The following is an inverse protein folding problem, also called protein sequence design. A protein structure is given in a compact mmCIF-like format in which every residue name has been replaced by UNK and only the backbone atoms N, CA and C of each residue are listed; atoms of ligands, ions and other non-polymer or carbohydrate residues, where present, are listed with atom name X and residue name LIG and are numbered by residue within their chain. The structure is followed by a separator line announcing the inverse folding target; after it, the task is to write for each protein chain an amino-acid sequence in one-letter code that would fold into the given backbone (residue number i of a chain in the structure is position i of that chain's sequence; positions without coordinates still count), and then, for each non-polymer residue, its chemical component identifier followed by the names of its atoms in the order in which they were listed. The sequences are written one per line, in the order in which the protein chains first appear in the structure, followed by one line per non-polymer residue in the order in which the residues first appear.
data_IF_491227544703
#
_entry.id   IF_491227544703
#
_cell.length_a   1.000
_cell.length_b   1.000
_cell.length_c   1.000
_cell.angle_alpha   90.00
_cell.angle_beta   90.00
_cell.angle_gamma   90.00
#
_symmetry.space_group_name_H-M   'P 1'
#
loop_
_entity.id
_entity.type
_entity.pdbx_description
1 polymer ?
#
# COMPACT_ATOMS: atom_id res chain seq x y z
N UNK A 1 13.17 -27.64 -12.03
CA UNK A 1 12.88 -29.11 -11.52
C UNK A 1 10.74 -29.15 -11.01
N UNK A 2 10.38 -30.01 -11.95
CA UNK A 2 9.13 -30.20 -11.96
C UNK A 2 7.79 -29.95 -10.63
N UNK A 3 7.21 -29.10 -10.61
CA UNK A 3 6.23 -28.93 -9.22
C UNK A 3 5.03 -30.26 -9.67
N UNK A 4 5.03 -31.00 -10.44
CA UNK A 4 4.11 -31.79 -10.63
C UNK A 4 3.92 -33.23 -9.41
N UNK A 5 4.97 -33.18 -8.85
CA UNK A 5 5.37 -34.39 -7.77
C UNK A 5 5.26 -33.96 -6.51
N UNK A 6 4.73 -32.47 -6.24
CA UNK A 6 4.62 -32.27 -4.76
C UNK A 6 3.04 -32.20 -4.42
N UNK A 7 2.56 -33.18 -4.20
CA UNK A 7 1.51 -32.77 -3.49
C UNK A 7 1.31 -32.08 -1.94
N UNK A 8 1.70 -30.75 -2.10
CA UNK A 8 1.70 -30.23 -0.27
C UNK A 8 0.26 -29.69 -0.18
N UNK A 9 -0.52 -29.80 0.58
CA UNK A 9 -1.60 -28.84 1.06
C UNK A 9 -1.55 -27.14 0.96
N UNK A 10 -1.86 -26.73 0.39
CA UNK A 10 -1.61 -24.88 0.30
C UNK A 10 -2.18 -24.33 1.90
N UNK A 11 -0.89 -23.77 2.21
CA UNK A 11 -1.26 -22.99 3.29
C UNK A 11 -2.01 -22.41 3.34
N UNK A 12 -2.30 -20.88 4.38
CA UNK A 12 -2.81 -20.05 4.40
C UNK A 12 -2.28 -18.68 3.68
N UNK A 13 -1.05 -18.59 3.68
CA UNK A 13 -0.35 -17.55 3.18
C UNK A 13 -0.15 -18.18 2.15
N UNK A 14 -0.12 -19.26 1.43
CA UNK A 14 -0.31 -19.87 -0.34
C UNK A 14 -1.61 -19.27 -0.61
N UNK A 15 -2.60 -19.60 0.32
CA UNK A 15 -4.03 -18.81 -0.54
C UNK A 15 -4.21 -17.45 -0.81
N UNK A 16 -3.35 -17.08 -0.11
CA UNK A 16 -3.33 -15.26 0.37
C UNK A 16 -2.51 -14.74 -0.71
N UNK A 17 -1.09 -15.29 -1.12
CA UNK A 17 -0.42 -14.75 -2.13
C UNK A 17 -1.04 -14.53 -3.05
N UNK A 18 -1.82 -15.13 -4.46
CA UNK A 18 -2.62 -14.31 -5.29
C UNK A 18 -3.32 -12.98 -5.04
N UNK A 19 -3.62 -12.90 -4.57
CA UNK A 19 -4.76 -11.65 -4.03
C UNK A 19 -3.74 -10.18 -3.29
N UNK A 20 -2.54 -10.47 -3.26
CA UNK A 20 -1.24 -9.58 -2.83
C UNK A 20 -1.56 -9.00 -4.45
N UNK A 21 -1.87 -7.82 -4.37
CA UNK A 21 -1.46 -6.68 -5.91
C UNK A 21 -0.30 -6.83 -5.94
N UNK A 22 0.22 -6.85 -7.15
CA UNK A 22 1.08 -6.76 -7.67
C UNK A 22 1.19 -5.59 -8.88
N UNK A 23 2.70 -5.01 -9.16
CA UNK A 23 2.93 -4.32 -9.68
C UNK A 23 2.74 -5.06 -11.20
N UNK A 24 2.05 -4.25 -12.29
CA UNK A 24 2.22 -5.20 -13.58
C UNK A 24 3.64 -5.50 -13.98
N UNK A 25 4.39 -4.46 -13.92
CA UNK A 25 6.07 -4.95 -14.31
C UNK A 25 6.73 -5.43 -13.83
N UNK A 26 6.24 -5.97 -12.58
CA UNK A 26 6.74 -6.46 -11.53
C UNK A 26 6.94 -8.16 -12.09
N UNK A 27 6.38 -8.61 -13.23
CA UNK A 27 6.61 -10.22 -13.69
C UNK A 27 7.10 -9.81 -15.15
N UNK A 28 8.15 -10.72 -15.77
CA UNK A 28 8.59 -10.84 -17.03
C UNK A 28 7.30 -10.87 -18.06
N UNK A 29 7.49 -10.76 -19.44
CA UNK A 29 6.30 -10.71 -20.48
C UNK A 29 5.90 -12.16 -20.60
N UNK A 30 7.42 -12.86 -20.74
CA UNK A 30 7.46 -14.23 -21.22
C UNK A 30 7.95 -14.95 -19.77
N UNK A 31 6.56 -15.53 -18.90
CA UNK A 31 6.29 -16.25 -18.03
C UNK A 31 6.58 -17.37 -18.10
N UNK A 32 7.71 -18.08 -17.52
CA UNK A 32 7.90 -19.17 -17.78
C UNK A 32 7.07 -20.12 -16.62
N UNK A 33 6.39 -21.57 -16.39
CA UNK A 33 5.70 -21.84 -15.52
C UNK A 33 6.17 -21.88 -14.18
N UNK A 34 7.80 -21.86 -14.10
CA UNK A 34 8.70 -22.06 -12.69
C UNK A 34 8.74 -20.52 -12.35
N UNK A 35 8.60 -19.83 -12.86
CA UNK A 35 8.71 -18.08 -12.57
C UNK A 35 7.50 -17.60 -12.07
N UNK A 36 6.22 -18.14 -12.64
CA UNK A 36 5.05 -17.84 -12.00
C UNK A 36 4.57 -17.60 -10.40
N UNK A 37 5.21 -18.35 -9.84
CA UNK A 37 4.64 -18.86 -8.66
C UNK A 37 5.89 -17.90 -7.75
N UNK A 38 6.45 -17.33 -8.43
CA UNK A 38 7.82 -16.66 -7.81
C UNK A 38 7.14 -15.07 -6.88
N UNK A 39 6.72 -15.14 -6.30
CA UNK A 39 6.55 -13.62 -5.72
C UNK A 39 7.63 -12.43 -6.33
N UNK A 40 7.84 -11.17 -6.25
CA UNK A 40 8.04 -10.68 -6.79
C UNK A 40 9.84 -10.12 -5.54
N UNK A 41 9.46 -10.42 -4.84
CA UNK A 41 10.91 -10.14 -3.55
C UNK A 41 11.55 -11.59 -4.20
N UNK A 42 11.29 -12.52 -4.37
CA UNK A 42 12.10 -13.54 -4.78
C UNK A 42 13.22 -13.40 -5.90
N UNK A 43 14.23 -13.36 -6.04
CA UNK A 43 15.32 -13.78 -7.13
C UNK A 43 14.52 -14.85 -8.16
N UNK A 44 14.45 -14.37 -9.76
CA UNK A 44 14.61 -15.62 -10.49
C UNK A 44 15.41 -16.23 -10.90
N UNK A 45 15.49 -17.26 -10.49
CA UNK A 45 16.65 -18.52 -11.02
C UNK A 45 17.22 -18.61 -12.34
N UNK A 46 18.71 -18.31 -12.63
CA UNK A 46 19.40 -17.84 -14.05
C UNK A 46 18.84 -19.19 -14.62
N UNK A 47 18.13 -19.28 -15.87
CA UNK A 47 18.03 -20.73 -16.65
C UNK A 47 20.04 -20.88 -17.31
N UNK A 48 19.95 -22.25 -16.57
CA UNK A 48 21.34 -22.91 -17.54
C UNK A 48 20.44 -23.39 -19.19
N UNK A 49 19.32 -23.29 -19.23
CA UNK A 49 18.60 -23.74 -20.36
C UNK A 49 18.81 -23.08 -21.82
N UNK A 50 18.59 -23.27 -22.86
CA UNK A 50 18.97 -22.91 -23.85
C UNK A 50 17.59 -22.34 -24.35
N UNK A 51 16.51 -22.64 -24.20
CA UNK A 51 15.53 -22.57 -25.05
C UNK A 51 14.96 -21.36 -25.32
N UNK A 52 15.12 -20.79 -24.08
CA UNK A 52 14.69 -19.16 -24.48
C UNK A 52 15.26 -18.45 -24.52
N UNK A 53 15.51 -17.33 -25.62
CA UNK A 53 16.35 -15.80 -24.83
C UNK A 53 14.99 -15.07 -24.49
N UNK A 54 15.06 -14.56 -23.08
CA UNK A 54 14.07 -13.35 -22.73
C UNK A 54 14.19 -12.37 -22.58
N UNK A 55 13.75 -11.76 -23.43
CA UNK A 55 13.52 -10.41 -23.26
C UNK A 55 13.27 -9.81 -22.03
N UNK A 56 14.45 -9.61 -21.08
CA UNK A 56 14.36 -8.96 -19.74
C UNK A 56 14.03 -7.36 -20.20
N UNK A 57 13.33 -6.97 -19.79
CA UNK A 57 12.86 -5.44 -19.76
C UNK A 57 12.50 -4.48 -18.09
N UNK A 58 12.68 -3.83 -18.13
CA UNK A 58 12.11 -2.62 -17.10
C UNK A 58 11.99 -1.29 -17.42
N UNK A 59 10.51 -1.06 -17.26
CA UNK A 59 9.95 0.27 -17.13
C UNK A 59 9.80 0.72 -19.17
N UNK A 60 9.57 1.90 -18.96
CA UNK A 60 9.58 2.27 -20.50
C UNK A 60 10.37 2.62 -20.72
N UNK A 61 10.90 3.73 -21.53
CA UNK A 61 11.77 4.60 -22.26
C UNK A 61 11.22 5.94 -21.75
N UNK A 62 12.39 6.74 -21.10
CA UNK A 62 11.90 7.31 -20.46
C UNK A 62 11.07 7.88 -19.12
N UNK A 63 10.80 6.26 -19.07
CA UNK A 63 10.30 6.80 -17.78
C UNK A 63 11.25 6.20 -16.19
N UNK A 64 11.21 6.92 -14.82
CA UNK A 64 11.97 6.73 -13.96
C UNK A 64 11.86 5.53 -13.42
N UNK A 65 12.84 4.57 -13.29
CA UNK A 65 12.40 3.07 -12.31
C UNK A 65 12.45 2.92 -10.92
N UNK A 66 13.00 4.34 -10.61
CA UNK A 66 13.12 4.28 -8.83
C UNK A 66 11.96 5.38 -8.43
N UNK A 67 11.20 5.60 -9.04
CA UNK A 67 10.05 6.33 -8.31
C UNK A 67 9.55 5.92 -7.10
N UNK A 68 9.53 6.89 -6.21
CA UNK A 68 8.57 6.91 -4.46
C UNK A 68 7.94 7.84 -4.78
N UNK A 69 6.90 7.79 -4.22
CA UNK A 69 5.90 8.44 -3.71
C UNK A 69 5.98 9.85 -3.22
N UNK A 70 5.32 10.78 -3.12
CA UNK A 70 5.86 12.18 -2.96
C UNK A 70 5.83 12.22 -1.30
N UNK A 71 4.91 11.56 -0.40
CA UNK A 71 4.87 11.39 0.71
C UNK A 71 5.39 10.01 1.41
N UNK A 72 6.78 9.74 0.23
CA UNK A 72 7.33 8.64 0.82
C UNK A 72 8.84 9.13 1.86
N UNK A 73 8.85 10.19 1.93
CA UNK A 73 9.66 11.09 2.80
C UNK A 73 11.41 10.16 2.92
N UNK A 74 11.97 10.46 3.62
CA UNK A 74 13.18 9.71 3.92
C UNK A 74 13.24 8.40 4.47
N UNK A 75 13.57 7.65 3.95
CA UNK A 75 13.40 6.54 4.15
C UNK A 75 15.01 5.49 4.73
N UNK A 76 14.85 5.23 6.13
CA UNK A 76 15.82 4.66 7.01
C UNK A 76 15.93 3.03 6.67
N UNK A 77 15.24 2.87 5.53
CA UNK A 77 15.27 1.28 5.82
C UNK A 77 16.58 0.64 4.75
N UNK A 78 16.82 1.60 3.76
CA UNK A 78 18.11 1.29 3.15
C UNK A 78 18.78 2.50 3.34
N UNK A 79 20.14 2.71 4.17
CA UNK A 79 20.49 3.73 4.60
C UNK A 79 21.87 3.76 3.42
N UNK A 80 22.93 2.11 3.54
CA UNK A 80 23.50 1.90 2.41
C UNK A 80 23.09 1.77 1.15
N UNK A 81 21.74 2.19 0.48
CA UNK A 81 21.56 1.60 -1.00
C UNK A 81 21.83 0.26 -1.27
N UNK A 82 21.73 -0.68 -0.69
CA UNK A 82 22.14 -2.04 -1.46
C UNK A 82 20.76 -2.44 -1.99
N UNK A 83 19.68 -1.82 -1.44
CA UNK A 83 18.22 -2.67 -2.96
C UNK A 83 18.12 -1.89 -3.52
N UNK A 84 18.18 -0.32 -3.89
CA UNK A 84 18.39 0.26 -4.88
C UNK A 84 19.65 1.25 -5.09
N UNK A 85 20.47 0.67 -6.31
CA UNK A 85 21.74 1.77 -6.63
C UNK A 85 20.77 2.77 -7.35
N UNK A 86 20.59 3.87 -6.73
CA UNK A 86 20.60 5.47 -7.34
C UNK A 86 21.56 5.59 -8.37
N UNK A 87 21.92 4.93 -9.00
CA UNK A 87 23.02 5.45 -10.02
C UNK A 87 22.05 6.31 -11.42
N UNK A 88 22.43 6.97 -11.89
CA UNK A 88 21.65 7.64 -13.26
C UNK A 88 22.06 6.78 -14.38
N UNK A 89 20.83 6.71 -14.83
CA UNK A 89 20.24 5.90 -15.73
C UNK A 89 19.59 6.66 -17.02
N UNK A 90 20.26 6.79 -17.76
CA UNK A 90 19.65 8.00 -19.19
C UNK A 90 18.79 7.35 -19.73
N UNK A 91 18.36 6.19 -20.10
CA UNK A 91 17.58 5.78 -20.88
C UNK A 91 15.88 5.74 -19.68
N UNK A 92 16.04 5.99 -18.53
CA UNK A 92 15.07 6.33 -17.92
C UNK A 92 14.58 7.70 -17.18
N UNK A 93 15.78 8.48 -18.04
CA UNK A 93 15.56 9.91 -17.51
C UNK A 93 14.14 10.77 -17.91
N UNK A 94 13.19 11.24 -17.19
CA UNK A 94 12.22 11.79 -17.54
C UNK A 94 12.43 13.03 -17.76
N UNK A 95 13.69 13.87 -18.46
CA UNK A 95 13.53 14.53 -18.67
C UNK A 95 14.42 14.48 -20.22
N UNK A 96 14.58 13.41 -20.83
CA UNK A 96 15.58 12.99 -21.42
C UNK A 96 13.83 12.73 -22.71
N UNK A 97 12.81 12.60 -22.58
CA UNK A 97 11.51 12.14 -23.12
C UNK A 97 11.71 12.62 -24.64
N UNK A 98 11.88 13.89 -24.80
CA UNK A 98 11.73 14.57 -25.76
C UNK A 98 12.93 14.40 -26.83
N UNK A 99 14.24 13.86 -26.42
CA UNK A 99 15.01 13.68 -26.97
C UNK A 99 15.25 12.69 -27.82
N UNK A 100 14.61 11.53 -27.50
CA UNK A 100 14.45 10.30 -27.74
C UNK A 100 13.40 10.59 -29.31
N UNK A 101 13.86 10.86 -30.22
CA UNK A 101 13.57 10.97 -31.83
C UNK A 101 12.97 9.46 -32.02
N UNK A 102 11.98 9.51 -33.09
CA UNK A 102 12.04 7.92 -34.06
C UNK A 102 13.05 7.43 -34.30
N UNK A 103 14.22 8.41 -35.02
CA UNK A 103 15.70 7.59 -35.67
C UNK A 103 16.21 7.55 -34.44
N UNK A 104 16.36 8.42 -33.78
CA UNK A 104 17.17 7.42 -32.31
C UNK A 104 16.63 6.08 -32.10
N UNK A 105 14.94 5.74 -31.59
CA UNK A 105 14.64 4.83 -31.51
C UNK A 105 14.75 3.53 -31.87
N UNK A 106 15.58 3.70 -33.31
CA UNK A 106 15.23 2.99 -33.99
C UNK A 106 17.11 2.65 -34.07
N UNK A 107 18.03 3.18 -33.80
CA UNK A 107 19.02 2.91 -33.52
C UNK A 107 19.33 1.83 -32.20
N UNK A 108 18.45 2.62 -31.00
CA UNK A 108 18.40 2.21 -29.71
C UNK A 108 18.00 0.42 -29.97
N UNK A 109 16.99 0.13 -30.65
CA UNK A 109 16.54 -0.79 -30.95
C UNK A 109 17.29 -1.55 -31.49
N UNK A 110 17.78 -1.14 -32.48
CA UNK A 110 19.36 -2.03 -33.64
C UNK A 110 20.63 -2.44 -32.47
N UNK A 111 20.36 -1.58 -31.71
CA UNK A 111 21.75 -2.02 -30.30
C UNK A 111 20.98 -3.20 -29.22
N UNK A 112 19.71 -3.10 -29.22
CA UNK A 112 19.12 -3.91 -28.52
C UNK A 112 18.93 -3.56 -27.18
N UNK A 113 19.24 -2.26 -26.74
CA UNK A 113 18.71 -1.52 -25.27
C UNK A 113 17.91 -1.37 -25.26
N UNK A 114 16.58 -1.78 -26.20
CA UNK A 114 14.87 -0.94 -26.25
C UNK A 114 14.62 -2.48 -26.66
N UNK A 115 13.81 -2.70 -26.62
CA UNK A 115 12.57 -4.02 -27.16
C UNK A 115 11.72 -2.60 -28.27
N UNK A 116 11.10 -4.41 -29.20
CA UNK A 116 9.93 -3.74 -29.99
C UNK A 116 9.02 -2.73 -29.65
N UNK A 117 8.45 -3.01 -28.25
CA UNK A 117 7.39 -1.96 -27.07
C UNK A 117 8.21 -0.63 -26.73
N UNK A 118 9.30 -0.52 -26.70
CA UNK A 118 9.85 1.29 -25.97
C UNK A 118 10.42 0.42 -24.92
N UNK A 119 10.18 -0.47 -24.48
CA UNK A 119 11.15 -0.91 -22.76
C UNK A 119 12.50 -1.07 -23.16
N UNK A 120 13.08 -0.34 -21.51
CA UNK A 120 14.34 -1.05 -21.85
C UNK A 120 15.05 -2.54 -21.45
N UNK A 121 16.21 -2.37 -22.05
CA UNK A 121 16.20 -3.81 -22.10
C UNK A 121 17.38 -4.17 -20.52
N UNK A 122 17.82 -5.15 -19.98
CA UNK A 122 18.04 -5.45 -18.61
C UNK A 122 18.26 -6.71 -18.66
N UNK A 123 19.68 -6.87 -17.44
CA UNK A 123 19.86 -8.19 -17.46
C UNK A 123 19.07 -8.64 -16.13
N UNK A 124 19.21 -10.11 -16.05
CA UNK A 124 18.44 -11.01 -14.90
C UNK A 124 19.02 -10.14 -13.59
N UNK A 125 20.12 -9.74 -13.61
CA UNK A 125 20.49 -9.09 -12.33
C UNK A 125 19.62 -7.74 -11.90
N UNK A 126 19.53 -6.72 -12.90
CA UNK A 126 18.79 -5.68 -12.68
C UNK A 126 17.33 -5.50 -12.41
N UNK A 127 16.75 -7.12 -13.73
CA UNK A 127 15.69 -6.71 -13.26
C UNK A 127 15.13 -7.87 -12.00
N UNK A 128 16.07 -8.22 -11.28
CA UNK A 128 15.21 -9.06 -10.01
C UNK A 128 15.17 -7.97 -8.68
N UNK A 129 16.28 -6.52 -9.10
CA UNK A 129 16.59 -5.34 -8.10
C UNK A 129 15.21 -4.30 -8.58
N UNK A 130 14.90 -4.29 -9.98
CA UNK A 130 13.56 -3.84 -9.93
C UNK A 130 12.35 -4.36 -9.52
N UNK A 131 12.44 -5.99 -9.39
CA UNK A 131 11.05 -6.33 -9.21
C UNK A 131 11.20 -6.26 -7.80
N UNK A 132 12.02 -5.89 -6.76
CA UNK A 132 11.97 -5.68 -5.91
C UNK A 132 12.11 -4.83 -5.13
N UNK A 133 12.13 -3.86 -6.12
CA UNK A 133 11.69 -2.33 -5.44
C UNK A 133 10.35 -1.80 -5.99
N UNK A 134 9.77 -2.69 -6.94
CA UNK A 134 8.54 -2.35 -6.62
C UNK A 134 7.56 -3.34 -6.44
N UNK A 135 7.73 -4.37 -5.39
CA UNK A 135 7.29 -5.33 -4.37
C UNK A 135 7.39 -4.13 -3.19
N UNK A 136 8.47 -3.36 -2.50
CA UNK A 136 8.67 -2.75 -1.61
C UNK A 136 7.78 -1.44 -1.77
N UNK A 137 7.97 -0.66 -2.92
CA UNK A 137 7.18 0.55 -2.85
C UNK A 137 5.41 0.36 -2.73
N UNK A 138 5.24 -1.13 -3.33
CA UNK A 138 3.84 -1.19 -3.49
C UNK A 138 3.27 -1.99 -2.15
N UNK A 139 4.13 -2.57 -1.19
CA UNK A 139 3.64 -2.92 0.29
C UNK A 139 4.02 -1.70 1.05
N UNK A 140 4.56 -0.63 0.84
CA UNK A 140 4.75 0.49 1.84
C UNK A 140 3.35 1.05 1.48
N UNK A 141 2.87 1.33 0.06
CA UNK A 141 1.37 1.96 -0.09
C UNK A 141 0.12 1.61 0.54
N UNK A 142 0.48 0.01 0.83
CA UNK A 142 -0.71 -1.04 1.23
C UNK A 142 -0.20 -0.48 2.50
N UNK A 143 0.43 -1.02 3.05
CA UNK A 143 0.83 -0.52 4.67
C UNK A 143 -0.22 0.98 5.14
N UNK A 144 0.37 2.16 4.25
CA UNK A 144 0.19 3.21 4.47
C UNK A 144 -1.95 3.23 4.75
N UNK A 145 -2.71 2.92 3.42
CA UNK A 145 -3.59 2.67 3.37
C UNK A 145 -4.25 2.02 4.32
N UNK A 146 -3.46 0.92 4.59
CA UNK A 146 -4.06 0.41 5.88
C UNK A 146 -4.24 0.97 7.21
N UNK A 147 -2.85 2.07 7.47
CA UNK A 147 -2.91 2.83 8.33
C UNK A 147 -4.24 3.64 8.45
N UNK A 148 -4.12 4.01 7.40
CA UNK A 148 -5.32 5.27 7.30
C UNK A 148 -6.59 4.80 7.31
N UNK A 149 -6.91 3.47 7.20
CA UNK A 149 -8.22 3.19 7.30
C UNK A 149 -8.68 2.45 8.75
N UNK A 150 -7.49 2.35 9.43
CA UNK A 150 -7.03 2.05 11.16
C UNK A 150 -7.83 3.35 11.52
N UNK A 151 -7.33 4.34 11.46
CA UNK A 151 -7.22 6.45 11.61
C UNK A 151 -8.56 6.60 11.51
N UNK A 152 -9.16 6.22 10.61
CA UNK A 152 -10.83 6.69 9.84
C UNK A 152 -11.77 5.75 11.02
N UNK A 153 -11.68 4.50 11.00
CA UNK A 153 -12.14 3.34 11.80
C UNK A 153 -12.02 4.17 13.35
N UNK A 154 -10.76 4.68 14.11
CA UNK A 154 -10.75 4.94 15.27
C UNK A 154 -11.44 6.13 15.12
N UNK A 155 -11.63 7.32 14.30
CA UNK A 155 -12.31 8.62 14.40
C UNK A 155 -13.72 8.54 14.26
N UNK A 156 -14.20 7.48 13.42
CA UNK A 156 -15.89 7.14 13.54
C UNK A 156 -16.25 6.73 14.45
N UNK A 157 -15.40 5.66 15.43
CA UNK A 157 -15.60 5.17 16.84
C UNK A 157 -16.21 5.86 17.64
N UNK A 158 -15.00 7.14 17.59
CA UNK A 158 -15.01 7.85 18.52
C UNK A 158 -16.13 9.33 18.57
N UNK A 159 -16.83 9.67 17.16
CA UNK A 159 -17.45 10.40 16.66
C UNK A 159 -18.98 9.65 17.45
N UNK A 160 -19.06 8.27 17.09
CA UNK A 160 -20.43 7.74 17.83
C UNK A 160 -20.53 8.07 18.79
N UNK A 161 -18.92 7.60 19.64
CA UNK A 161 -19.50 7.47 21.40
C UNK A 161 -20.14 9.00 21.63
N UNK A 162 -19.31 9.86 21.21
CA UNK A 162 -19.77 11.51 21.33
C UNK A 162 -21.26 11.69 21.05
N UNK A 163 -21.40 11.37 20.09
CA UNK A 163 -22.78 11.47 19.62
C UNK A 163 -24.11 10.28 20.39
N UNK A 164 -23.08 9.30 21.43
CA UNK A 164 -24.45 8.64 22.35
C UNK A 164 -24.19 9.40 23.00
N UNK A 165 -22.88 9.86 24.07
CA UNK A 165 -23.11 10.84 24.83
C UNK A 165 -24.03 11.80 25.13
N UNK A 166 -24.21 12.92 23.51
CA UNK A 166 -24.70 13.83 23.20
C UNK A 166 -26.73 13.31 23.11
N UNK A 167 -26.41 12.11 23.22
CA UNK A 167 -27.96 12.01 22.83
C UNK A 167 -28.62 11.25 24.45
N UNK A 168 -27.74 10.43 25.33
CA UNK A 168 -27.82 10.27 26.91
C UNK A 168 -27.81 11.10 27.75
N UNK A 169 -26.93 12.25 27.58
CA UNK A 169 -26.96 13.30 28.41
C UNK A 169 -28.14 13.92 28.95
N UNK A 170 -28.63 13.99 30.06
CA UNK A 170 -30.48 14.92 29.81
C UNK A 170 -29.73 16.18 30.07
N UNK A 171 -30.52 16.78 29.03
CA UNK A 171 -30.10 18.34 28.42
C UNK A 171 -29.80 19.52 29.82
N UNK A 172 -29.15 20.25 29.92
CA UNK A 172 -29.09 21.22 30.96
C UNK A 172 -30.72 22.19 31.29
N UNK A 173 -31.26 21.70 30.76
CA UNK A 173 -32.27 22.46 31.03
C UNK A 173 -33.17 21.26 31.88
N UNK A 174 -33.51 19.88 31.66
CA UNK A 174 -34.28 19.03 32.01
C UNK A 174 -33.28 18.39 33.46
N UNK A 175 -31.79 18.14 33.69
CA UNK A 175 -31.23 18.26 34.88
C UNK A 175 -32.04 19.63 35.71
N UNK A 176 -31.88 20.94 35.43
CA UNK A 176 -32.44 22.07 36.09
C UNK A 176 -33.89 21.74 37.02
N UNK A 177 -34.55 21.60 35.84
CA UNK A 177 -36.57 21.07 36.37
C UNK A 177 -36.30 20.12 36.84
N UNK A 178 -35.76 19.08 36.93
CA UNK A 178 -35.29 17.99 37.77
C UNK A 178 -34.71 18.48 39.30
N UNK A 179 -34.08 19.28 39.37
CA UNK A 179 -33.93 19.98 40.43
C UNK A 179 -34.57 20.58 41.37
N UNK A 180 -35.16 21.43 40.56
CA UNK A 180 -36.22 22.48 40.70
C UNK A 180 -37.71 21.64 41.70
N UNK A 181 -38.27 21.04 40.76
CA UNK A 181 -38.96 19.61 41.15
C UNK A 181 -38.90 19.44 42.73
N UNK A 182 -37.80 18.56 42.40
CA UNK A 182 -36.81 18.15 43.74
C UNK A 182 -37.16 19.53 45.15
N UNK A 183 -36.28 20.50 44.73
CA UNK A 183 -36.79 21.37 46.22
C UNK A 183 -37.61 21.99 46.19
N UNK A 184 -39.00 22.19 45.21
CA UNK A 184 -40.17 22.42 45.33
C UNK A 184 -41.31 20.94 46.19
N UNK A 185 -40.77 20.01 46.14
CA UNK A 185 -41.26 18.94 46.63
C UNK A 185 -40.84 18.90 48.06
N UNK A 186 -39.00 18.94 48.37
CA UNK A 186 -39.41 18.93 49.78
C UNK A 186 -39.54 20.21 50.43
N UNK A 187 -40.08 21.36 49.77
CA UNK A 187 -40.50 22.61 50.65
C UNK A 187 -41.69 22.17 50.66
N UNK A 188 -42.62 21.52 49.49
CA UNK A 188 -44.21 21.17 50.34
C UNK A 188 -44.32 20.47 50.63
N UNK A 189 -43.58 19.49 51.55
CA UNK A 189 -43.11 18.24 52.31
C UNK A 189 -42.63 19.30 53.53
N UNK A 190 -41.98 20.09 53.87
CA UNK A 190 -42.06 20.51 54.97
C UNK A 190 -42.94 21.72 55.27
N UNK A 191 -43.50 22.23 54.68
CA UNK A 191 -44.96 23.14 54.84
C UNK A 191 -45.81 22.55 55.39
N UNK A 192 -46.53 20.89 54.96
CA UNK A 192 -47.33 20.33 55.01
C UNK A 192 -47.39 19.90 56.39
N UNK A 193 -45.82 19.36 56.42
CA UNK A 193 -45.99 18.67 57.86
C UNK A 193 -45.69 20.02 59.14
N UNK A 194 -45.28 21.26 58.85
CA UNK A 194 -45.33 22.39 59.74
C UNK A 194 -46.71 22.64 60.11
N UNK A 195 -48.05 22.32 58.86
CA UNK A 195 -48.81 23.01 58.92
C UNK A 195 -49.99 21.86 60.04
N UNK A 196 -49.26 20.55 60.10
CA UNK A 196 -49.66 19.24 60.50
C UNK A 196 -49.47 19.36 61.85
N UNK A 197 -48.50 20.59 62.27
CA UNK A 197 -47.83 20.40 63.79
C UNK A 197 -48.39 22.09 64.73
N UNK A 198 -49.07 22.71 64.19
CA UNK A 198 -49.82 23.99 64.04
C UNK A 198 -51.74 23.84 64.44
N UNK A 199 -51.81 22.86 63.77
CA UNK A 199 -53.44 22.49 64.20
C UNK A 199 -53.44 21.42 65.14
#
# INVERSE_FOLDING_TARGET
MSKFLSLRRPTTISKLAPFVPQHPDALPREIVPQWADLLPSAKLPDRCCPVHAKDLSRGALGQPVWELPPEHGFDLQDPELRVVRRSYLELHDKHLREFWTEALKKYLKRRELINNEERVMCTLRQLNQYRSFLFQRYRLQLKRLLQKLGSDKAMDDHNAKVQTHMETVPDFEEKLFIRRNRAAGIYSKKMDGWKQTVE
#
